data_IF_433017724537
#
_entry.id   IF_433017724537
#
_cell.length_a   1.000
_cell.length_b   1.000
_cell.length_c   1.000
_cell.angle_alpha   90.00
_cell.angle_beta   90.00
_cell.angle_gamma   90.00
#
_symmetry.space_group_name_H-M   'P 1'
#
loop_
_entity.id
_entity.type
_entity.pdbx_description
1 polymer ?
#
# COMPACT_ATOMS: atom_id res chain seq x y z
N UNK A 1 -23.66 12.64 33.06
CA UNK A 1 -22.58 13.31 32.22
C UNK A 1 -22.57 14.61 31.91
N UNK A 2 -23.54 15.19 33.10
CA UNK A 2 -22.92 17.33 33.49
C UNK A 2 -22.05 17.37 33.30
N UNK A 3 -21.10 16.70 34.32
CA UNK A 3 -19.62 17.28 34.84
C UNK A 3 -18.74 17.29 33.83
N UNK A 4 -18.67 15.73 33.33
CA UNK A 4 -17.45 15.97 31.97
C UNK A 4 -17.89 16.38 31.15
N UNK A 5 -19.08 16.97 30.60
CA UNK A 5 -19.29 18.37 29.46
C UNK A 5 -18.77 19.68 30.09
N UNK A 6 -18.82 19.78 31.16
CA UNK A 6 -18.61 21.10 31.91
C UNK A 6 -17.09 21.03 31.89
N UNK A 7 -16.41 19.83 32.55
CA UNK A 7 -14.94 19.86 32.44
C UNK A 7 -14.20 19.44 31.76
N UNK A 8 -14.77 19.37 30.40
CA UNK A 8 -14.23 19.54 28.84
C UNK A 8 -14.40 20.72 28.11
N UNK A 9 -15.44 21.66 28.30
CA UNK A 9 -15.71 23.02 27.98
C UNK A 9 -16.47 22.62 26.51
N UNK A 10 -17.66 21.85 26.65
CA UNK A 10 -17.90 20.81 25.48
C UNK A 10 -19.48 21.15 26.10
N UNK A 11 -20.69 21.00 24.68
CA UNK A 11 -22.02 21.19 25.54
C UNK A 11 -22.20 19.40 25.78
N UNK A 12 -23.20 19.32 26.71
CA UNK A 12 -23.63 18.33 26.75
C UNK A 12 -24.76 17.29 25.70
N UNK A 13 -25.58 18.05 24.86
CA UNK A 13 -25.65 17.52 23.52
C UNK A 13 -24.51 16.40 22.60
N UNK A 14 -23.75 17.21 22.68
CA UNK A 14 -22.88 17.13 21.90
C UNK A 14 -21.99 15.71 22.82
N UNK A 15 -22.15 15.46 23.51
CA UNK A 15 -21.37 14.42 24.30
C UNK A 15 -22.31 13.31 23.60
N UNK A 16 -23.84 13.30 24.17
CA UNK A 16 -24.74 12.74 23.62
C UNK A 16 -24.95 12.05 22.70
N UNK A 17 -24.82 12.67 21.65
CA UNK A 17 -24.52 12.28 20.00
C UNK A 17 -23.18 12.40 19.75
N UNK A 18 -22.33 12.61 20.20
CA UNK A 18 -20.71 11.63 19.98
C UNK A 18 -20.75 10.21 20.66
N UNK A 19 -21.34 10.20 21.79
CA UNK A 19 -21.16 8.52 22.37
C UNK A 19 -21.99 7.88 21.88
N UNK A 20 -23.38 8.24 20.89
CA UNK A 20 -24.09 7.24 20.79
C UNK A 20 -23.34 6.93 19.29
N UNK A 21 -22.60 7.33 18.36
CA UNK A 21 -22.68 7.28 16.97
C UNK A 21 -21.13 6.53 16.69
N UNK A 22 -21.07 5.83 16.07
CA UNK A 22 -19.44 5.40 15.31
C UNK A 22 -18.96 6.54 14.98
N UNK A 23 -17.64 6.12 15.55
CA UNK A 23 -16.81 7.27 14.98
C UNK A 23 -16.38 7.26 13.62
N UNK A 24 -16.40 7.88 12.58
CA UNK A 24 -16.18 8.39 11.58
C UNK A 24 -15.00 8.06 10.48
N UNK A 25 -14.54 6.97 10.27
CA UNK A 25 -13.23 7.00 9.46
C UNK A 25 -12.87 7.82 8.54
N UNK A 26 -11.71 8.57 8.60
CA UNK A 26 -10.64 9.18 7.80
C UNK A 26 -11.06 9.01 6.17
N UNK A 27 -11.50 9.63 5.53
CA UNK A 27 -11.74 9.46 4.10
C UNK A 27 -10.62 8.74 3.37
N UNK A 28 -10.54 8.69 2.00
CA UNK A 28 -9.04 7.96 1.24
C UNK A 28 -8.66 9.51 1.16
N UNK A 29 -7.31 9.41 1.14
CA UNK A 29 -6.37 10.34 0.83
C UNK A 29 -6.76 11.00 -0.43
N UNK A 30 -7.35 12.18 -0.60
CA UNK A 30 -7.38 12.89 -2.05
C UNK A 30 -6.61 14.09 -1.93
N UNK A 31 -5.85 14.61 -2.71
CA UNK A 31 -5.34 15.77 -2.70
C UNK A 31 -5.64 16.39 -3.84
N UNK A 32 -6.01 17.73 -4.31
CA UNK A 32 -6.40 18.34 -5.49
C UNK A 32 -4.99 18.08 -6.40
N UNK A 33 -3.90 18.69 -5.68
CA UNK A 33 -2.78 18.97 -6.08
C UNK A 33 -1.78 17.84 -6.52
N UNK A 34 -1.89 16.59 -6.26
CA UNK A 34 -1.55 15.64 -6.96
C UNK A 34 -2.53 15.43 -8.36
N UNK A 35 -3.55 16.12 -8.46
CA UNK A 35 -4.08 14.96 -10.06
C UNK A 35 -3.55 15.64 -11.16
N UNK A 36 -2.85 16.53 -11.00
CA UNK A 36 -2.87 17.57 -12.07
C UNK A 36 -0.81 17.63 -12.53
N UNK A 37 -0.12 17.85 -11.73
CA UNK A 37 0.87 18.00 -11.97
C UNK A 37 2.06 17.39 -11.54
N UNK A 38 2.38 16.47 -10.22
CA UNK A 38 2.80 15.04 -10.15
C UNK A 38 2.48 13.64 -10.80
N UNK A 39 0.98 13.60 -10.97
CA UNK A 39 0.32 12.18 -11.68
C UNK A 39 1.28 11.94 -13.40
N UNK A 40 1.22 13.00 -13.93
CA UNK A 40 1.65 13.50 -15.83
C UNK A 40 2.91 12.50 -15.51
N UNK A 41 4.16 13.19 -14.64
CA UNK A 41 5.56 12.97 -14.42
C UNK A 41 5.76 11.60 -13.96
N UNK A 42 4.72 11.15 -12.88
CA UNK A 42 5.29 9.62 -12.66
C UNK A 42 4.62 8.75 -14.03
N UNK A 43 3.30 8.88 -14.41
CA UNK A 43 3.73 7.65 -15.95
C UNK A 43 4.64 8.06 -16.40
N UNK A 44 5.09 9.24 -17.08
CA UNK A 44 6.03 9.36 -17.93
C UNK A 44 7.77 8.54 -17.35
N UNK A 45 7.58 8.57 -15.88
CA UNK A 45 9.03 7.89 -15.81
C UNK A 45 8.29 6.27 -15.34
N UNK A 46 7.09 5.80 -14.92
CA UNK A 46 7.25 4.66 -14.86
C UNK A 46 6.90 3.90 -16.20
N UNK A 47 6.57 4.73 -17.28
CA UNK A 47 6.37 4.08 -18.71
C UNK A 47 7.72 3.57 -19.23
N UNK A 48 8.79 4.10 -18.33
CA UNK A 48 10.07 4.20 -19.29
C UNK A 48 10.82 2.96 -18.23
N UNK A 49 10.35 2.62 -16.96
CA UNK A 49 11.25 1.72 -16.16
C UNK A 49 9.64 1.16 -15.25
N UNK A 50 8.99 0.40 -16.33
CA UNK A 50 8.05 -0.21 -15.32
C UNK A 50 8.28 -1.33 -13.88
N UNK A 51 9.57 -1.79 -13.64
CA UNK A 51 10.04 -2.22 -12.56
C UNK A 51 10.51 -1.48 -11.55
N UNK A 52 10.30 -0.62 -11.55
CA UNK A 52 11.10 0.51 -10.37
C UNK A 52 9.63 0.26 -9.28
N UNK A 53 10.02 0.29 -8.20
CA UNK A 53 9.46 0.52 -7.33
C UNK A 53 9.14 2.38 -6.80
N UNK A 54 7.98 2.64 -5.91
CA UNK A 54 7.90 3.55 -5.72
C UNK A 54 9.38 4.85 -5.22
N UNK A 55 10.10 3.92 -4.41
CA UNK A 55 11.14 4.56 -3.75
C UNK A 55 12.17 5.03 -4.71
N UNK A 56 12.45 4.49 -5.62
CA UNK A 56 12.89 4.51 -7.13
C UNK A 56 12.41 6.09 -7.90
N UNK A 57 11.44 5.40 -8.42
CA UNK A 57 10.47 6.48 -8.74
C UNK A 57 10.79 8.06 -7.75
N UNK A 58 10.64 7.67 -6.81
CA UNK A 58 10.90 9.29 -5.97
C UNK A 58 11.65 9.95 -5.95
N UNK A 59 12.77 9.29 -6.26
CA UNK A 59 14.23 9.60 -6.04
C UNK A 59 14.55 10.28 -7.78
N UNK A 60 14.19 9.54 -8.86
CA UNK A 60 14.61 9.98 -10.23
C UNK A 60 13.43 11.42 -10.73
N UNK A 61 12.24 11.63 -9.84
CA UNK A 61 11.23 12.54 -9.92
C UNK A 61 11.57 13.78 -9.03
N UNK A 62 12.54 13.61 -7.82
CA UNK A 62 13.32 14.37 -7.16
C UNK A 62 14.52 15.07 -7.78
N UNK A 63 15.01 14.17 -8.56
CA UNK A 63 16.23 14.49 -9.75
C UNK A 63 15.83 15.97 -10.73
N UNK A 64 14.50 15.29 -11.04
CA UNK A 64 14.15 16.26 -12.23
C UNK A 64 13.44 17.23 -12.03
N UNK A 65 12.89 17.33 -10.25
CA UNK A 65 12.75 18.92 -10.03
C UNK A 65 13.10 19.72 -9.38
N UNK A 66 14.49 19.13 -9.11
CA UNK A 66 15.37 19.70 -8.54
C UNK A 66 16.19 20.53 -9.69
N UNK A 67 16.27 19.97 -10.81
CA UNK A 67 17.03 20.41 -11.94
C UNK A 67 16.10 21.45 -12.69
N UNK A 68 14.69 21.34 -12.64
CA UNK A 68 13.78 22.48 -12.83
C UNK A 68 12.91 23.52 -11.56
N UNK A 69 13.96 23.51 -10.68
CA UNK A 69 13.85 24.45 -9.55
C UNK A 69 12.50 24.33 -8.95
N UNK A 70 11.70 22.83 -8.86
CA UNK A 70 10.53 22.75 -8.47
C UNK A 70 10.73 22.31 -6.91
N UNK A 71 9.56 21.77 -5.77
CA UNK A 71 9.82 21.34 -4.76
C UNK A 71 10.09 20.21 -4.36
N UNK A 72 10.89 19.24 -3.82
CA UNK A 72 11.06 17.86 -3.71
C UNK A 72 9.42 17.50 -3.11
N UNK A 73 8.99 16.16 -3.76
CA UNK A 73 8.44 15.27 -3.22
C UNK A 73 8.54 14.55 -2.14
N UNK A 74 7.91 14.11 -1.15
CA UNK A 74 7.62 13.17 -0.22
C UNK A 74 7.83 11.69 -0.37
N UNK A 75 8.68 10.87 -0.28
CA UNK A 75 8.09 9.34 -1.42
C UNK A 75 6.83 8.64 -0.77
N UNK A 76 6.15 8.78 0.85
CA UNK A 76 5.16 8.41 0.82
C UNK A 76 3.83 9.21 0.05
N UNK A 77 4.14 10.35 -0.46
CA UNK A 77 3.19 10.95 -1.55
C UNK A 77 2.80 10.27 -2.75
N UNK A 78 4.37 9.91 -3.60
CA UNK A 78 4.08 8.86 -4.30
C UNK A 78 3.58 7.58 -4.40
N UNK A 79 4.04 7.29 -3.19
CA UNK A 79 3.53 5.62 -2.80
C UNK A 79 1.71 5.48 -2.86
N UNK A 80 1.37 6.91 -2.12
CA UNK A 80 -0.55 6.80 -2.16
C UNK A 80 -1.08 7.08 -3.40
N UNK A 81 -0.24 7.99 -4.05
CA UNK A 81 -0.51 8.33 -5.51
C UNK A 81 -0.43 7.29 -6.46
N UNK A 82 0.60 6.16 -6.36
CA UNK A 82 0.71 4.86 -7.31
C UNK A 82 -0.46 3.87 -6.64
N UNK A 83 -0.26 3.67 -5.31
CA UNK A 83 -1.64 3.13 -4.95
C UNK A 83 -3.04 2.95 -5.21
N UNK A 84 -3.23 4.54 -5.06
CA UNK A 84 -4.44 4.94 -5.93
C UNK A 84 -4.93 4.48 -7.24
N UNK A 85 -3.72 4.68 -8.18
CA UNK A 85 -3.43 4.14 -9.64
C UNK A 85 -3.53 2.93 -9.82
N UNK A 86 -3.05 2.18 -9.10
CA UNK A 86 -2.45 0.90 -9.55
C UNK A 86 -1.49 0.67 -9.95
N UNK A 87 -0.63 1.93 -9.90
CA UNK A 87 0.89 1.66 -10.54
C UNK A 87 2.03 0.79 -9.99
N UNK A 88 1.73 -0.26 -8.90
CA UNK A 88 2.67 -0.49 -7.96
C UNK A 88 2.96 -1.81 -8.65
N UNK A 89 4.43 -2.63 -8.41
CA UNK A 89 4.62 -3.73 -9.63
C UNK A 89 4.08 -4.82 -9.28
N UNK A 90 3.02 -5.28 -8.11
CA UNK A 90 2.38 -6.20 -8.25
C UNK A 90 0.75 -6.06 -8.92
N UNK A 91 0.68 -4.74 -8.80
CA UNK A 91 -0.77 -4.45 -10.24
C UNK A 91 -0.46 -4.22 -11.71
N UNK A 92 1.24 -3.88 -12.26
CA UNK A 92 1.44 -3.91 -12.97
C UNK A 92 1.79 -5.14 -13.65
N UNK A 93 2.78 -6.37 -12.75
CA UNK A 93 2.37 -7.71 -12.63
C UNK A 93 1.27 -8.51 -13.06
N UNK A 94 -0.15 -7.80 -12.58
CA UNK A 94 -1.02 -8.58 -12.80
C UNK A 94 -2.12 -8.46 -13.59
N UNK A 95 -1.40 -6.99 -14.21
CA UNK A 95 -2.01 -6.80 -15.80
C UNK A 95 -1.66 -7.40 -17.01
N UNK A 96 -1.19 -8.63 -16.96
CA UNK A 96 -0.89 -9.93 -18.61
C UNK A 96 -2.52 -9.76 -18.96
N UNK A 97 -2.82 -9.44 -20.34
CA UNK A 97 -4.31 -9.64 -20.93
C UNK A 97 -4.85 -10.66 -20.52
N UNK A 98 -6.24 -10.71 -20.50
CA UNK A 98 -6.56 -11.67 -20.03
C UNK A 98 -6.99 -12.54 -20.68
N UNK A 99 -6.34 -13.76 -20.66
CA UNK A 99 -6.57 -15.00 -21.29
C UNK A 99 -7.55 -16.09 -21.05
N UNK A 100 -7.90 -16.69 -21.50
CA UNK A 100 -9.53 -16.44 -21.87
C UNK A 100 -9.69 -18.20 -20.67
N UNK A 101 -11.23 -17.74 -19.74
CA UNK A 101 -11.55 -19.06 -19.14
C UNK A 101 -11.91 -19.89 -19.97
N UNK A 102 -11.13 -21.27 -19.67
CA UNK A 102 -11.74 -22.06 -18.98
C UNK A 102 -10.94 -23.21 -18.63
N UNK A 103 -10.88 -24.07 -16.92
CA UNK A 103 -10.73 -25.37 -16.94
C UNK A 103 -11.99 -24.95 -15.50
N UNK A 104 -13.23 -25.73 -14.98
CA UNK A 104 -13.43 -25.87 -14.11
C UNK A 104 -12.52 -27.19 -13.44
N UNK A 105 -12.14 -26.40 -12.17
CA UNK A 105 -11.76 -27.84 -10.96
C UNK A 105 -13.07 -28.23 -10.42
N UNK A 106 -13.02 -29.67 -10.79
CA UNK A 106 -13.88 -30.28 -9.86
C UNK A 106 -12.99 -30.87 -8.63
N UNK A 107 -14.14 -30.21 -7.46
CA UNK A 107 -13.67 -30.52 -6.37
C UNK A 107 -13.95 -32.05 -5.58
N UNK A 108 -12.68 -32.77 -5.27
CA UNK A 108 -12.62 -33.88 -4.63
C UNK A 108 -12.60 -33.34 -3.05
N UNK A 109 -13.30 -33.97 -2.37
CA UNK A 109 -13.43 -33.75 -0.64
C UNK A 109 -12.65 -34.56 -0.08
N UNK A 110 -11.88 -34.59 0.90
CA UNK A 110 -10.64 -34.95 1.59
C UNK A 110 -10.47 -34.68 3.04
N UNK A 111 -11.31 -34.32 4.41
CA UNK A 111 -10.10 -34.25 5.39
C UNK A 111 -9.91 -32.91 5.67
N UNK A 112 -10.78 -32.26 6.07
CA UNK A 112 -10.29 -31.02 7.37
C UNK A 112 -9.67 -31.69 8.13
N UNK A 113 -8.26 -30.80 8.63
CA UNK A 113 -7.92 -31.22 10.00
C UNK A 113 -7.83 -30.18 11.11
N UNK A 114 -8.38 -30.16 12.24
CA UNK A 114 -8.59 -28.99 12.85
C UNK A 114 -7.33 -28.38 13.54
N UNK A 115 -6.60 -27.32 13.77
CA UNK A 115 -5.67 -26.50 14.08
C UNK A 115 -6.12 -26.46 15.58
N UNK A 116 -5.21 -27.62 16.10
CA UNK A 116 -4.54 -27.46 17.44
C UNK A 116 -3.08 -26.89 17.91
N UNK A 117 -3.23 -25.69 18.54
CA UNK A 117 -2.10 -25.05 19.06
C UNK A 117 -0.68 -25.53 18.63
N UNK A 118 0.11 -25.38 18.20
CA UNK A 118 1.94 -25.24 17.97
C UNK A 118 2.14 -24.66 16.96
N UNK A 119 1.60 -23.55 16.20
CA UNK A 119 2.44 -22.79 14.97
C UNK A 119 3.57 -21.97 14.70
N UNK A 120 4.42 -22.26 15.82
CA UNK A 120 5.96 -21.65 16.10
C UNK A 120 6.43 -23.04 16.53
N UNK A 121 7.41 -22.81 15.65
CA UNK A 121 8.66 -23.77 14.96
C UNK A 121 9.08 -24.82 14.21
N UNK A 122 9.16 -24.56 12.82
CA UNK A 122 10.02 -25.12 11.63
C UNK A 122 10.18 -23.71 10.51
N UNK A 123 10.99 -22.98 10.83
CA UNK A 123 11.31 -22.37 9.23
C UNK A 123 12.73 -22.05 10.20
N UNK A 124 14.01 -22.48 10.46
CA UNK A 124 15.24 -22.70 11.18
C UNK A 124 16.06 -22.53 9.21
N UNK A 125 15.90 -21.83 8.47
CA UNK A 125 16.94 -21.92 7.77
C UNK A 125 18.43 -21.73 7.85
N UNK A 126 18.88 -23.02 7.19
CA UNK A 126 20.14 -22.95 6.96
C UNK A 126 20.42 -22.49 6.24
N UNK A 127 21.70 -21.87 5.66
CA UNK A 127 22.76 -21.22 4.47
C UNK A 127 23.78 -22.06 4.48
N UNK A 128 23.82 -22.80 3.51
CA UNK A 128 25.36 -23.50 3.29
C UNK A 128 25.74 -22.70 1.85
N UNK A 129 26.17 -22.05 1.78
CA UNK A 129 27.25 -21.66 0.70
C UNK A 129 28.26 -22.02 0.18
N UNK A 130 28.00 -22.40 -0.88
CA UNK A 130 28.87 -23.55 -1.88
C UNK A 130 30.70 -23.37 -1.54
N UNK A 131 31.09 -24.25 -2.15
CA UNK A 131 32.56 -24.54 -1.78
C UNK A 131 32.94 -24.01 -2.96
N UNK A 132 34.50 -23.32 -2.10
CA UNK A 132 35.84 -22.85 -2.98
C UNK A 132 36.16 -23.52 -3.85
N UNK A 133 36.62 -23.97 -4.91
CA UNK A 133 37.70 -24.48 -5.94
C UNK A 133 38.78 -23.81 -5.23
N UNK A 134 40.21 -24.27 -5.26
CA UNK A 134 41.50 -23.57 -4.87
C UNK A 134 42.38 -25.21 -5.78
N UNK A 135 43.10 -24.47 -6.72
CA UNK A 135 44.30 -25.32 -7.48
C UNK A 135 45.04 -26.14 -6.45
#
# INVERSE_FOLDING_TARGET
MSAIARTLGVSRSNVIDRSSKPSKPRGPYRKPEDVAAPLAELHSTIAQRPTYGYRRVTALLNRQRRKDGRPMVNAKRVLRVMQQNGLNLQSIQLCGPPAPTTVSYVREMGSTPQPSRGWIDLLTWHCSTGSPTAY
#
